data_IF_154406010750
#
_entry.id   IF_154406010750
#
_cell.length_a   1.000
_cell.length_b   1.000
_cell.length_c   1.000
_cell.angle_alpha   90.00
_cell.angle_beta   90.00
_cell.angle_gamma   90.00
#
_symmetry.space_group_name_H-M   'P 1'
#
loop_
_entity.id
_entity.type
_entity.pdbx_description
1 polymer ?
#
# COMPACT_ATOMS: atom_id res chain seq x y z
N UNK A 1 -11.96 11.65 5.68
CA UNK A 1 -11.17 11.45 6.88
C UNK A 1 -10.60 12.69 7.73
N UNK A 2 -10.20 12.96 9.05
CA UNK A 2 -9.91 14.22 9.57
C UNK A 2 -8.84 13.59 10.63
N UNK A 3 -8.40 12.07 10.78
CA UNK A 3 -7.25 11.39 11.88
C UNK A 3 -7.19 10.26 11.16
N UNK A 4 -5.96 10.01 11.33
CA UNK A 4 -5.47 8.62 11.05
C UNK A 4 -6.63 7.43 11.18
N UNK A 5 -6.91 7.53 12.73
CA UNK A 5 -7.50 6.84 13.61
C UNK A 5 -9.13 6.52 11.77
N UNK A 6 -9.34 7.42 11.22
CA UNK A 6 -10.69 7.00 10.33
C UNK A 6 -9.96 6.26 9.43
N UNK A 7 -9.03 5.67 9.05
CA UNK A 7 -8.31 5.03 7.78
C UNK A 7 -8.70 3.34 8.40
N UNK A 8 -7.90 3.44 9.44
CA UNK A 8 -7.84 2.24 10.86
C UNK A 8 -9.14 1.40 10.60
N UNK A 9 -10.41 2.37 11.26
CA UNK A 9 -12.08 2.50 11.61
C UNK A 9 -12.32 1.96 9.99
N UNK A 10 -11.93 2.76 8.76
CA UNK A 10 -12.09 2.02 7.38
C UNK A 10 -11.59 0.78 6.82
N UNK A 11 -10.65 0.39 6.64
CA UNK A 11 -9.92 -0.72 6.59
C UNK A 11 -10.69 -1.83 7.65
N UNK A 12 -11.11 -1.29 8.51
CA UNK A 12 -11.74 -2.59 9.68
C UNK A 12 -12.88 -2.91 9.56
N UNK A 13 -13.93 -1.69 8.68
CA UNK A 13 -15.18 -1.90 8.67
C UNK A 13 -15.13 -2.59 7.04
N UNK A 14 -14.08 -2.64 6.16
CA UNK A 14 -14.54 -3.63 4.76
C UNK A 14 -13.78 -4.40 4.53
N UNK A 15 -12.60 -4.73 5.53
CA UNK A 15 -11.76 -6.17 5.66
C UNK A 15 -11.70 -7.14 6.59
N UNK A 16 -12.86 -6.50 7.73
CA UNK A 16 -13.28 -7.88 8.72
C UNK A 16 -14.22 -8.81 8.47
N UNK A 17 -14.08 -9.39 7.29
CA UNK A 17 -14.93 -10.78 7.29
C UNK A 17 -14.08 -12.08 6.85
N UNK A 18 -14.25 -12.81 7.50
CA UNK A 18 -13.32 -14.61 7.67
C UNK A 18 -13.45 -15.12 6.86
N UNK A 19 -12.72 -15.72 6.41
CA UNK A 19 -12.73 -16.95 5.03
C UNK A 19 -11.93 -17.98 5.45
N UNK A 20 -12.40 -19.01 4.96
CA UNK A 20 -11.92 -21.08 5.42
C UNK A 20 -12.62 -21.79 6.88
N UNK A 21 -11.77 -22.96 6.80
CA UNK A 21 -12.61 -23.83 7.61
C UNK A 21 -14.21 -23.92 7.53
N UNK A 22 -15.13 -23.78 6.15
CA UNK A 22 -16.22 -23.69 6.19
C UNK A 22 -16.99 -22.15 6.16
N UNK A 23 -16.72 -21.17 6.75
CA UNK A 23 -16.59 -19.97 6.50
C UNK A 23 -16.52 -19.28 5.14
N UNK A 24 -17.41 -18.27 4.43
CA UNK A 24 -17.44 -17.41 3.45
C UNK A 24 -17.74 -16.33 3.64
N UNK A 25 -17.27 -15.32 4.08
CA UNK A 25 -17.26 -14.11 4.43
C UNK A 25 -17.90 -13.59 5.73
N UNK A 26 -17.77 -14.11 6.68
CA UNK A 26 -18.52 -14.05 8.08
C UNK A 26 -17.48 -12.55 8.75
N UNK A 27 -18.55 -11.76 9.26
CA UNK A 27 -18.38 -10.51 9.99
C UNK A 27 -17.44 -11.12 11.21
N UNK A 28 -16.39 -10.39 11.46
CA UNK A 28 -15.63 -11.10 12.69
C UNK A 28 -14.80 -10.00 12.84
N UNK A 29 -15.00 -8.54 13.43
CA UNK A 29 -13.98 -7.64 13.56
C UNK A 29 -13.79 -7.52 14.39
N UNK A 30 -14.36 -8.55 15.97
CA UNK A 30 -13.18 -8.31 17.26
C UNK A 30 -12.14 -9.68 16.78
N UNK A 31 -12.53 -10.73 16.35
CA UNK A 31 -11.19 -11.31 15.95
C UNK A 31 -10.36 -10.76 14.97
N UNK A 32 -10.37 -10.00 14.26
CA UNK A 32 -9.53 -9.46 13.42
C UNK A 32 -8.74 -8.05 13.97
N UNK A 33 -9.33 -7.51 14.85
CA UNK A 33 -8.55 -6.71 15.56
C UNK A 33 -7.83 -7.35 16.60
N UNK A 34 -8.20 -8.18 16.86
CA UNK A 34 -7.44 -9.09 18.28
C UNK A 34 -6.33 -9.35 17.09
N UNK A 35 -6.16 -9.96 16.29
CA UNK A 35 -5.13 -10.78 15.44
C UNK A 35 -4.32 -9.45 15.35
N UNK A 36 -4.77 -8.09 14.44
CA UNK A 36 -4.06 -6.86 14.33
C UNK A 36 -3.12 -5.97 15.12
N UNK A 37 -3.69 -6.27 16.45
CA UNK A 37 -3.06 -5.97 17.37
C UNK A 37 -1.43 -7.10 17.78
N UNK A 38 -1.19 -7.94 17.10
CA UNK A 38 -0.05 -8.70 17.11
C UNK A 38 0.70 -8.58 16.06
N UNK A 39 0.25 -7.47 15.06
CA UNK A 39 0.87 -7.60 13.67
C UNK A 39 2.69 -7.12 14.48
N UNK A 40 3.29 -7.55 13.84
CA UNK A 40 4.60 -6.95 13.80
C UNK A 40 5.25 -6.22 12.70
N UNK A 41 5.14 -7.14 11.66
CA UNK A 41 5.30 -6.06 10.19
C UNK A 41 4.34 -6.52 9.10
N UNK A 42 3.95 -5.72 8.49
CA UNK A 42 3.37 -5.71 7.07
C UNK A 42 3.99 -6.36 5.89
N UNK A 43 3.68 -6.94 5.16
CA UNK A 43 4.42 -7.52 3.97
C UNK A 43 2.83 -7.33 2.96
N UNK A 44 3.52 -6.09 1.59
CA UNK A 44 3.09 -6.24 0.41
C UNK A 44 3.96 -7.09 -0.16
N UNK A 45 3.83 -8.13 -1.47
CA UNK A 45 4.76 -8.26 -2.59
C UNK A 45 4.57 -7.78 -3.71
N UNK A 46 5.11 -7.06 -4.73
CA UNK A 46 5.35 -7.12 -5.77
C UNK A 46 5.88 -8.02 -6.92
N UNK A 47 4.83 -8.37 -7.71
CA UNK A 47 5.48 -9.41 -8.95
C UNK A 47 5.18 -9.14 -10.44
N UNK A 48 5.59 -7.71 -10.48
CA UNK A 48 5.52 -7.21 -11.77
C UNK A 48 6.35 -5.81 -11.97
N UNK A 49 6.60 -5.55 -12.88
CA UNK A 49 7.14 -3.95 -13.17
C UNK A 49 6.95 -2.98 -14.18
N UNK A 50 5.58 -3.53 -14.65
CA UNK A 50 4.64 -2.29 -15.62
C UNK A 50 3.74 -1.48 -14.50
N UNK A 51 3.98 -1.33 -13.53
CA UNK A 51 3.51 -0.45 -12.21
C UNK A 51 4.10 -0.54 -11.13
N UNK A 52 4.15 0.39 -10.45
CA UNK A 52 4.59 0.56 -8.81
C UNK A 52 3.72 0.94 -8.42
N UNK A 53 4.20 0.85 -6.59
CA UNK A 53 3.41 1.05 -5.71
C UNK A 53 2.70 2.51 -5.64
N UNK A 54 3.40 3.30 -6.60
CA UNK A 54 2.59 5.01 -6.57
C UNK A 54 2.44 5.39 -8.18
N UNK A 55 1.83 3.89 -8.54
CA UNK A 55 0.98 4.00 -9.86
C UNK A 55 -0.22 2.87 -9.57
N UNK A 56 -0.61 2.55 -8.42
CA UNK A 56 -2.24 1.68 -8.53
C UNK A 56 -2.78 2.30 -7.19
N UNK A 57 -3.66 1.97 -6.87
CA UNK A 57 -4.17 2.75 -5.31
C UNK A 57 -4.66 1.77 -4.25
N UNK A 58 -4.41 0.30 -4.92
CA UNK A 58 -4.47 -0.60 -4.12
C UNK A 58 -3.34 -1.03 -3.45
N UNK A 59 -2.01 -0.65 -3.58
CA UNK A 59 -0.57 -0.65 -2.54
C UNK A 59 -1.09 0.14 -0.91
N UNK A 60 -1.29 1.10 -1.33
CA UNK A 60 -1.63 2.17 0.11
C UNK A 60 -3.06 1.86 0.77
N UNK A 61 -4.14 1.18 -0.45
CA UNK A 61 -5.30 0.31 0.55
C UNK A 61 -4.93 -0.52 1.14
N UNK A 62 -4.20 -1.84 0.91
CA UNK A 62 -3.70 -2.67 1.83
C UNK A 62 -2.73 -2.97 2.71
N UNK A 63 -1.38 -2.15 2.01
CA UNK A 63 -0.41 -2.15 2.69
C UNK A 63 -0.54 -1.02 4.04
N UNK A 64 -0.79 -0.02 3.09
CA UNK A 64 -0.53 1.13 4.12
C UNK A 64 -2.24 1.56 5.21
N UNK A 65 -3.34 0.87 4.47
CA UNK A 65 -4.83 0.35 5.27
C UNK A 65 -4.17 -0.29 6.52
N UNK A 66 -3.50 -1.56 6.12
CA UNK A 66 -3.11 -2.63 7.52
C UNK A 66 -1.92 -1.93 8.29
N UNK A 67 -1.33 -1.13 7.65
CA UNK A 67 -0.15 -0.66 8.71
C UNK A 67 -1.19 0.61 9.66
N UNK A 68 -2.23 1.11 9.20
CA UNK A 68 -2.51 2.53 9.76
C UNK A 68 -3.38 1.46 11.09
N UNK A 69 -4.25 0.40 10.88
CA UNK A 69 -4.96 -0.46 11.31
C UNK A 69 -3.95 -1.03 12.48
N UNK A 70 -3.42 -1.65 12.24
CA UNK A 70 -2.25 -2.41 13.30
C UNK A 70 -1.68 -1.53 14.25
N UNK A 71 -1.07 -0.05 13.62
CA UNK A 71 -0.74 1.02 14.45
C UNK A 71 -1.76 1.29 15.38
N UNK A 72 -2.82 2.01 15.01
CA UNK A 72 -3.98 1.67 15.83
C UNK A 72 -4.54 1.16 17.05
N UNK A 73 -4.44 0.50 16.85
CA UNK A 73 -4.75 -1.05 17.38
C UNK A 73 -3.62 -1.17 18.99
N UNK A 74 -2.55 -1.30 18.24
CA UNK A 74 -1.41 -2.37 18.91
C UNK A 74 -0.57 -0.35 19.61
N UNK A 75 -0.70 0.58 19.20
CA UNK A 75 -0.22 1.95 19.77
C UNK A 75 1.30 2.06 19.60
N UNK A 76 1.89 1.43 18.36
CA UNK A 76 3.03 1.31 17.42
C UNK A 76 3.40 1.12 16.42
N UNK A 77 3.69 1.56 15.17
CA UNK A 77 3.62 1.34 13.94
C UNK A 77 4.69 0.12 14.00
N UNK A 78 3.92 -1.11 13.34
CA UNK A 78 4.54 -1.82 12.74
C UNK A 78 6.05 -1.81 11.60
N UNK A 79 7.03 -2.44 11.63
CA UNK A 79 7.66 -2.46 9.96
C UNK A 79 6.79 -2.61 8.83
N UNK A 80 7.28 -2.27 7.65
CA UNK A 80 6.46 -2.15 6.39
C UNK A 80 7.28 -2.50 5.61
N UNK A 81 7.26 -3.73 4.96
CA UNK A 81 8.57 -3.93 3.92
C UNK A 81 7.56 -4.02 2.56
N UNK A 82 7.79 -3.77 1.67
CA UNK A 82 7.77 -4.06 -0.06
C UNK A 82 8.10 -4.77 -0.94
N UNK A 83 8.45 -6.02 -1.33
CA UNK A 83 9.06 -6.82 -1.52
C UNK A 83 8.93 -6.99 -3.22
N UNK A 84 10.04 -6.76 -4.18
CA UNK A 84 10.16 -6.95 -5.36
C UNK A 84 10.19 -8.39 -5.58
N UNK A 85 9.38 -9.80 -6.32
CA UNK A 85 9.05 -10.33 -6.67
C UNK A 85 9.20 -10.97 -8.62
N UNK A 86 9.46 -9.72 -9.18
CA UNK A 86 9.19 -9.31 -10.62
C UNK A 86 10.71 -10.23 -11.11
N UNK A 87 11.49 -10.71 -10.60
CA UNK A 87 12.41 -11.52 -10.38
C UNK A 87 12.55 -12.68 -9.83
N UNK A 88 11.67 -13.89 -9.69
CA UNK A 88 11.34 -14.89 -9.26
C UNK A 88 12.71 -15.74 -8.76
N UNK A 89 14.04 -15.66 -9.68
CA UNK A 89 15.08 -16.04 -9.08
C UNK A 89 16.16 -15.17 -8.04
N UNK A 90 15.33 -14.06 -8.14
CA UNK A 90 16.02 -13.05 -7.63
C UNK A 90 15.24 -12.27 -6.54
N UNK A 91 14.33 -12.69 -5.49
CA UNK A 91 13.82 -11.73 -4.51
C UNK A 91 14.36 -10.62 -3.98
N UNK A 92 13.71 -9.10 -3.90
CA UNK A 92 14.86 -8.26 -3.12
C UNK A 92 13.49 -7.57 -2.24
N UNK A 93 13.80 -7.72 -0.97
CA UNK A 93 12.50 -7.15 0.38
C UNK A 93 13.22 -5.71 0.83
N UNK A 94 12.56 -4.83 0.32
CA UNK A 94 13.06 -3.70 0.83
C UNK A 94 11.71 -2.97 1.80
N UNK A 95 12.57 -1.48 2.97
CA UNK A 95 11.49 -1.54 3.69
C UNK A 95 10.61 -0.48 2.88
N UNK A 96 9.59 0.33 2.98
CA UNK A 96 8.53 0.83 2.50
C UNK A 96 8.95 2.38 2.09
N UNK A 97 9.78 3.14 2.83
CA UNK A 97 10.63 3.95 2.63
C UNK A 97 11.66 3.94 2.05
N UNK A 98 12.13 2.90 2.03
CA UNK A 98 13.21 2.33 0.68
C UNK A 98 12.67 2.44 -0.71
N UNK A 99 11.63 1.77 -1.23
CA UNK A 99 10.73 1.48 -2.02
C UNK A 99 9.91 2.81 -2.65
N UNK A 100 9.52 3.21 -1.93
CA UNK A 100 9.12 5.03 -2.05
C UNK A 100 10.06 5.94 -2.76
N UNK A 101 11.26 5.43 -1.77
CA UNK A 101 12.53 6.29 -2.33
C UNK A 101 13.07 6.33 -4.15
N UNK A 102 12.93 4.73 -4.30
CA UNK A 102 13.30 4.07 -5.27
C UNK A 102 12.53 4.74 -6.46
N UNK A 103 10.96 4.26 -6.16
CA UNK A 103 10.63 4.39 -6.94
C UNK A 103 10.30 6.64 -7.52
N UNK A 104 10.04 7.26 -6.36
CA UNK A 104 10.07 8.72 -7.32
C UNK A 104 11.40 8.75 -6.90
N UNK A 105 13.03 8.36 -7.59
CA UNK A 105 13.75 8.95 -8.00
C UNK A 105 14.17 7.92 -9.65
N UNK A 106 13.66 6.78 -9.61
CA UNK A 106 13.47 5.85 -10.90
C UNK A 106 12.55 6.25 -11.63
N UNK A 107 11.14 6.46 -11.11
CA UNK A 107 10.80 7.30 -11.83
C UNK A 107 9.62 8.45 -12.26
N UNK A 108 9.29 8.69 -10.79
CA UNK A 108 8.22 9.76 -10.72
C UNK A 108 9.17 11.13 -10.86
N UNK A 109 10.29 11.15 -10.25
CA UNK A 109 11.14 12.47 -11.06
C UNK A 109 11.77 12.78 -12.52
N UNK A 110 11.81 11.05 -12.82
CA UNK A 110 13.02 10.72 -13.83
C UNK A 110 11.99 11.34 -15.00
N UNK A 111 12.91 12.29 -15.63
CA UNK A 111 12.53 13.19 -16.89
C UNK A 111 12.34 12.61 -18.07
N UNK A 112 13.26 11.06 -18.31
CA UNK A 112 12.61 10.06 -19.57
C UNK A 112 11.08 9.63 -19.41
N UNK A 113 11.08 9.51 -18.39
CA UNK A 113 8.94 9.20 -17.92
C UNK A 113 8.09 10.32 -17.60
N UNK A 114 8.67 11.59 -17.55
CA UNK A 114 7.64 12.76 -17.70
C UNK A 114 7.58 12.81 -18.83
N UNK A 115 8.83 12.89 -19.81
CA UNK A 115 8.58 13.50 -21.22
C UNK A 115 8.10 11.90 -22.09
N UNK A 116 7.84 11.18 -21.57
CA UNK A 116 7.39 9.94 -22.09
C UNK A 116 6.01 9.73 -21.82
N UNK A 117 4.97 9.86 -20.56
CA UNK A 117 3.82 9.86 -20.51
C UNK A 117 3.54 11.61 -21.04
N UNK A 118 4.19 12.47 -20.87
CA UNK A 118 3.56 14.00 -21.54
C UNK A 118 2.90 14.14 -23.01
N UNK A 119 3.90 13.07 -23.77
CA UNK A 119 3.32 12.81 -25.36
C UNK A 119 2.01 12.37 -25.15
N UNK A 120 1.14 11.52 -24.32
CA UNK A 120 -0.19 11.29 -24.28
C UNK A 120 -1.43 12.63 -23.68
N UNK A 121 -1.06 13.75 -23.46
CA UNK A 121 -1.95 14.59 -23.39
C UNK A 121 -2.41 14.22 -22.02
N UNK A 122 -3.87 14.36 -22.26
CA UNK A 122 -4.64 14.13 -21.19
C UNK A 122 -4.83 13.04 -19.97
N UNK A 123 -4.34 11.68 -20.88
CA UNK A 123 -4.30 10.33 -19.53
C UNK A 123 -2.56 11.18 -18.93
N UNK A 124 -1.39 11.27 -19.94
CA UNK A 124 -0.29 11.51 -19.22
C UNK A 124 -0.27 12.16 -18.13
N UNK A 125 -0.95 13.73 -18.26
CA UNK A 125 -1.47 14.35 -17.34
C UNK A 125 -2.04 13.48 -15.99
N UNK A 126 -3.25 12.38 -16.66
CA UNK A 126 -3.46 12.05 -15.26
C UNK A 126 -2.60 11.19 -14.39
N UNK A 127 -1.84 10.57 -15.05
CA UNK A 127 -1.01 9.56 -14.57
C UNK A 127 -0.10 10.42 -13.58
N UNK A 128 0.62 11.54 -13.79
CA UNK A 128 1.21 12.31 -12.78
C UNK A 128 -0.20 12.76 -11.53
N UNK A 129 -0.73 13.24 -12.00
CA UNK A 129 -1.99 13.37 -10.49
C UNK A 129 -1.97 12.07 -10.25
N UNK A 130 -2.02 10.96 -10.37
CA UNK A 130 -2.76 9.95 -9.69
C UNK A 130 -1.56 9.45 -9.16
N UNK A 131 -0.35 9.92 -9.19
CA UNK A 131 1.11 9.38 -8.95
C UNK A 131 0.79 10.23 -7.16
N UNK A 132 1.11 11.88 -7.53
CA UNK A 132 0.80 12.48 -6.26
C UNK A 132 -0.05 11.96 -5.32
N UNK A 133 -1.30 11.49 -6.12
CA UNK A 133 -2.26 11.30 -5.01
C UNK A 133 -2.29 10.30 -3.87
N UNK A 134 -1.41 9.33 -5.06
CA UNK A 134 -0.91 7.93 -4.06
C UNK A 134 0.15 7.92 -2.95
N UNK A 135 1.03 8.51 -3.60
CA UNK A 135 2.00 9.33 -2.95
C UNK A 135 1.92 10.16 -1.34
N UNK A 136 1.20 11.16 -1.57
CA UNK A 136 -0.49 11.39 -0.20
C UNK A 136 -0.72 10.43 0.32
N UNK A 137 -1.52 9.13 -0.33
CA UNK A 137 -1.88 8.42 0.26
C UNK A 137 -1.06 7.60 1.14
N UNK A 138 -0.17 6.89 0.86
CA UNK A 138 0.69 6.42 1.42
C UNK A 138 1.51 6.96 2.85
N UNK A 139 1.39 8.12 2.74
CA UNK A 139 1.95 9.21 3.64
C UNK A 139 0.91 9.38 4.83
N UNK A 140 -0.30 9.02 4.66
CA UNK A 140 -1.59 9.43 4.70
C UNK A 140 -1.69 8.45 5.86
N UNK A 141 -1.87 7.48 5.74
CA UNK A 141 -1.59 5.77 6.08
C UNK A 141 -0.68 5.47 7.01
#
# INVERSE_FOLDING_TARGET
WKRRADFAEAYLVWGSYAYGAGEEGRAERGLFEERLRSVQAVIQNQDNREHDLLDSDDYYQFEGGMAAAAEQLAGARPSIYHNDHSKPEKPVIRSLEEEIGRVVRGRVVNPKWIAGVMRHGYKGAAEIAATVDYLFAFAAT
#
